data_IF_967773460790
#
_entry.id   IF_967773460790
#
_cell.length_a   1.000
_cell.length_b   1.000
_cell.length_c   1.000
_cell.angle_alpha   90.00
_cell.angle_beta   90.00
_cell.angle_gamma   90.00
#
_symmetry.space_group_name_H-M   'P 1'
#
loop_
_entity.id
_entity.type
_entity.pdbx_description
1 polymer ?
#
# COMPACT_ATOMS: atom_id res chain seq x y z
N UNK A 1 1.01 2.56 -9.80
CA UNK A 1 0.71 4.08 -8.54
C UNK A 1 -0.64 3.88 -8.28
N UNK A 2 -0.64 4.27 -7.33
CA UNK A 2 -2.27 4.78 -6.14
C UNK A 2 -2.08 6.53 -6.28
N UNK A 3 -3.39 7.07 -6.36
CA UNK A 3 -3.51 8.40 -5.57
C UNK A 3 -4.33 8.64 -4.92
N UNK A 4 -4.73 9.16 -3.67
CA UNK A 4 -5.75 9.96 -2.45
C UNK A 4 -5.83 11.29 -2.85
N UNK A 5 -7.06 11.39 -2.65
CA UNK A 5 -7.65 12.94 -2.50
C UNK A 5 -8.68 13.10 -1.13
N UNK A 6 -7.70 13.73 -0.37
CA UNK A 6 -8.16 13.81 1.40
C UNK A 6 -7.88 15.20 1.95
N UNK A 7 -8.56 15.96 2.96
CA UNK A 7 -8.33 17.01 3.54
C UNK A 7 -7.36 16.67 4.47
N UNK A 8 -5.79 16.27 4.46
CA UNK A 8 -5.28 16.19 5.92
C UNK A 8 -4.99 17.02 6.91
N UNK A 9 -5.45 17.66 6.78
CA UNK A 9 -4.98 19.34 7.15
C UNK A 9 -6.11 19.69 8.63
N UNK A 10 -7.31 19.48 7.48
CA UNK A 10 -8.70 19.65 8.16
C UNK A 10 -8.57 21.50 7.73
N UNK A 11 -8.16 21.76 6.95
CA UNK A 11 -8.22 23.19 6.13
C UNK A 11 -9.25 23.06 5.16
N UNK A 12 -10.28 22.21 4.92
CA UNK A 12 -11.44 22.44 3.76
C UNK A 12 -11.26 22.19 2.40
N UNK A 13 -9.72 22.11 1.92
CA UNK A 13 -8.88 21.69 0.50
C UNK A 13 -8.81 19.94 0.57
N UNK A 14 -8.95 19.83 -0.33
CA UNK A 14 -8.46 18.46 -1.14
C UNK A 14 -7.22 18.73 -1.47
N UNK A 15 -6.43 17.85 -0.74
CA UNK A 15 -4.95 17.66 -1.04
C UNK A 15 -4.73 16.33 -1.69
N UNK A 16 -3.20 16.13 -1.82
CA UNK A 16 -2.96 14.73 -3.14
C UNK A 16 -1.78 13.86 -2.06
N UNK A 17 -2.18 12.91 -1.95
CA UNK A 17 -1.00 11.88 -1.90
C UNK A 17 -0.43 10.88 -2.83
N UNK A 18 0.19 10.88 -3.64
CA UNK A 18 0.33 9.84 -4.54
C UNK A 18 1.49 8.83 -4.74
N UNK A 19 1.37 7.72 -4.74
CA UNK A 19 2.02 6.44 -4.56
C UNK A 19 3.07 6.35 -5.27
N UNK A 20 4.40 6.17 -5.52
CA UNK A 20 5.59 5.91 -6.00
C UNK A 20 6.04 4.93 -5.90
N UNK A 21 6.93 4.25 -7.27
CA UNK A 21 7.36 2.50 -7.43
C UNK A 21 8.91 3.29 -7.24
N UNK A 22 9.65 2.29 -7.11
CA UNK A 22 11.13 2.33 -6.93
C UNK A 22 12.30 1.56 -8.33
N UNK A 23 13.12 1.80 -8.49
CA UNK A 23 13.98 0.63 -8.93
C UNK A 23 15.12 -0.09 -8.11
N UNK A 24 15.31 -1.60 -9.07
CA UNK A 24 16.30 -1.92 -8.46
C UNK A 24 18.29 -1.99 -8.90
N UNK A 25 18.02 -1.12 -10.05
CA UNK A 25 19.27 -0.22 -10.19
C UNK A 25 19.14 1.22 -10.64
N UNK A 26 19.07 1.81 -8.97
CA UNK A 26 19.09 3.41 -9.02
C UNK A 26 20.72 3.58 -9.10
N UNK A 27 21.09 4.66 -9.62
CA UNK A 27 22.25 5.10 -9.92
C UNK A 27 23.13 5.45 -8.21
N UNK A 28 23.89 5.15 -7.34
CA UNK A 28 24.36 5.62 -5.92
C UNK A 28 24.33 6.66 -5.65
N UNK A 29 24.01 8.16 -6.49
CA UNK A 29 24.09 9.16 -6.44
C UNK A 29 22.86 9.80 -6.56
N UNK A 30 21.42 8.83 -7.21
CA UNK A 30 20.32 9.58 -7.32
C UNK A 30 19.13 9.16 -5.94
N UNK A 31 18.32 10.15 -5.54
CA UNK A 31 18.04 10.06 -4.29
C UNK A 31 16.40 8.81 -4.69
N UNK A 32 16.15 7.99 -3.74
CA UNK A 32 15.77 7.01 -3.90
C UNK A 32 14.06 7.36 -4.23
N UNK A 33 13.57 7.05 -5.21
CA UNK A 33 11.80 7.59 -5.18
C UNK A 33 11.22 7.23 -4.17
N UNK A 34 10.59 8.22 -3.06
CA UNK A 34 9.16 8.13 -2.39
C UNK A 34 7.82 8.37 -3.06
N UNK A 35 6.65 7.90 -1.93
CA UNK A 35 5.61 8.52 -2.16
C UNK A 35 5.66 10.14 -1.72
N UNK A 36 4.46 11.18 -2.55
CA UNK A 36 4.38 12.50 -2.34
C UNK A 36 3.13 12.87 -1.36
N UNK A 37 3.06 13.68 -0.43
CA UNK A 37 1.78 14.33 0.02
C UNK A 37 2.46 15.55 -0.14
N UNK A 38 1.28 16.08 -1.26
CA UNK A 38 0.88 17.51 -1.87
C UNK A 38 -0.33 18.05 -1.29
N UNK A 39 0.36 19.20 -0.24
CA UNK A 39 -0.53 19.87 0.30
C UNK A 39 -1.38 20.87 -0.46
N UNK A 40 -2.94 21.21 -0.87
CA UNK A 40 -3.71 22.34 -1.21
C UNK A 40 -3.26 23.68 -1.01
N UNK A 41 -2.47 24.08 -0.96
CA UNK A 41 -2.33 26.07 -0.88
C UNK A 41 -3.62 26.92 -1.67
N UNK A 42 -4.43 25.99 -2.06
CA UNK A 42 -5.62 27.08 -3.07
C UNK A 42 -5.18 27.51 -4.56
N UNK A 43 -6.19 28.15 -5.14
CA UNK A 43 -5.42 28.56 -6.26
C UNK A 43 -4.89 27.94 -7.75
N UNK A 44 -5.13 26.42 -7.32
CA UNK A 44 -4.51 25.77 -8.01
C UNK A 44 -3.13 25.53 -7.78
N UNK A 45 -2.64 25.44 -6.84
CA UNK A 45 -0.92 25.40 -6.20
C UNK A 45 -1.13 24.63 -5.45
N UNK A 46 -0.24 23.45 -5.25
CA UNK A 46 0.48 22.57 -4.61
C UNK A 46 1.65 22.51 -3.75
N UNK A 47 2.11 22.41 -2.48
CA UNK A 47 3.42 22.38 -1.53
C UNK A 47 3.69 20.97 -1.65
N UNK A 48 4.42 20.07 -1.83
CA UNK A 48 5.23 19.24 -1.47
C UNK A 48 5.56 19.14 0.35
N UNK A 49 4.99 18.21 1.24
CA UNK A 49 5.11 18.66 2.63
C UNK A 49 5.23 17.34 2.70
N UNK A 50 5.54 15.89 2.09
CA UNK A 50 5.86 14.61 2.52
C UNK A 50 6.88 14.37 3.75
N UNK A 51 7.77 15.08 3.71
CA UNK A 51 8.99 14.85 4.52
C UNK A 51 8.91 15.44 6.48
N UNK A 52 7.95 16.87 5.83
CA UNK A 52 7.21 17.25 7.20
C UNK A 52 6.51 16.08 7.73
N UNK A 53 5.59 15.79 7.08
CA UNK A 53 4.34 15.17 7.19
C UNK A 53 4.85 13.77 7.66
N UNK A 54 5.69 13.39 7.22
CA UNK A 54 6.38 12.53 8.07
C UNK A 54 6.01 11.03 7.01
N UNK A 55 5.57 11.11 5.62
CA UNK A 55 5.35 9.86 4.84
C UNK A 55 6.24 9.71 3.91
N UNK A 56 7.50 10.05 4.01
CA UNK A 56 8.66 9.97 2.99
C UNK A 56 9.29 8.23 3.01
N UNK A 57 8.09 7.40 2.48
CA UNK A 57 9.10 6.52 2.28
C UNK A 57 9.38 5.23 0.96
N UNK A 58 10.55 4.97 0.85
CA UNK A 58 11.00 4.02 -0.42
C UNK A 58 10.16 2.86 -0.14
N UNK A 59 10.21 2.05 -1.64
CA UNK A 59 9.80 1.17 -1.84
C UNK A 59 8.83 1.43 -3.01
N UNK A 60 8.30 -0.09 -3.66
CA UNK A 60 7.70 -0.18 -4.47
C UNK A 60 6.37 -0.37 -4.02
N UNK A 61 5.61 0.72 -4.30
CA UNK A 61 4.18 1.24 -3.83
C UNK A 61 3.20 1.05 -4.77
N UNK A 62 2.06 0.79 -4.49
CA UNK A 62 0.95 0.39 -5.60
C UNK A 62 -0.30 0.84 -5.60
N UNK A 63 -1.15 1.14 -3.95
CA UNK A 63 -2.12 1.28 -4.77
C UNK A 63 -2.13 2.24 -3.05
N UNK A 64 -3.26 2.95 -3.10
CA UNK A 64 -3.49 3.51 -1.42
C UNK A 64 -4.95 3.40 -1.13
N UNK A 65 -5.25 3.28 0.03
CA UNK A 65 -6.91 4.18 0.25
C UNK A 65 -6.63 4.45 1.15
N UNK A 66 -7.95 5.85 1.68
CA UNK A 66 -8.24 6.39 2.73
C UNK A 66 -9.25 5.96 3.52
N UNK A 67 -9.49 6.35 5.19
CA UNK A 67 -10.16 6.00 6.18
C UNK A 67 -9.70 6.50 7.26
N UNK A 68 -11.02 7.22 7.95
CA UNK A 68 -11.17 7.39 9.53
C UNK A 68 -10.93 6.20 10.27
N UNK A 69 -9.75 4.56 10.37
CA UNK A 69 -10.27 3.54 11.01
C UNK A 69 -10.11 3.94 12.58
N UNK A 70 -9.36 4.79 13.01
CA UNK A 70 -9.52 4.77 14.42
C UNK A 70 -10.84 5.62 14.79
N UNK A 71 -11.56 6.16 13.84
CA UNK A 71 -12.74 6.92 14.58
C UNK A 71 -12.58 8.23 15.36
N UNK A 72 -11.30 8.87 14.75
CA UNK A 72 -10.56 10.14 15.49
C UNK A 72 -11.31 11.56 14.67
N UNK A 73 -12.22 10.92 13.38
CA UNK A 73 -12.38 12.79 12.90
C UNK A 73 -11.57 12.84 11.75
N UNK A 74 -10.08 12.22 11.56
CA UNK A 74 -9.45 12.39 10.89
C UNK A 74 -9.22 11.22 9.63
N UNK A 75 -8.73 11.09 8.50
CA UNK A 75 -8.85 10.55 7.40
C UNK A 75 -7.17 10.38 7.98
N UNK A 76 -6.76 8.94 7.63
CA UNK A 76 -5.98 7.71 7.81
C UNK A 76 -5.51 7.59 6.22
N UNK A 77 -4.31 6.99 5.70
CA UNK A 77 -3.61 6.40 4.63
C UNK A 77 -3.63 4.71 4.92
N UNK A 78 -3.62 3.73 4.06
CA UNK A 78 -3.35 2.63 4.13
C UNK A 78 -2.49 2.86 2.52
N UNK A 79 -1.31 2.37 2.23
CA UNK A 79 -0.94 1.96 1.20
C UNK A 79 0.07 0.85 1.02
N UNK A 80 -0.61 0.32 0.33
CA UNK A 80 0.36 -0.57 -0.52
C UNK A 80 1.34 -1.08 -1.13
N UNK A 81 2.55 -2.22 -1.13
CA UNK A 81 3.49 -2.15 -1.41
C UNK A 81 4.04 -3.50 -1.53
N UNK A 82 4.73 -3.55 -2.62
CA UNK A 82 6.22 -5.13 -2.73
C UNK A 82 6.31 -5.12 -1.22
N UNK A 83 6.42 -6.27 -0.48
CA UNK A 83 7.18 -6.25 0.92
C UNK A 83 6.04 -5.24 1.97
N UNK A 84 6.59 -5.10 3.20
CA UNK A 84 5.16 -4.81 4.57
C UNK A 84 4.48 -3.45 3.69
N UNK A 85 3.43 -3.49 3.89
CA UNK A 85 2.63 -2.49 3.67
C UNK A 85 2.53 -1.19 4.50
N UNK A 86 1.81 -0.15 4.96
CA UNK A 86 2.19 1.15 5.34
C UNK A 86 0.81 1.23 6.08
N UNK A 87 0.43 1.63 6.99
CA UNK A 87 -0.89 2.54 7.63
C UNK A 87 -0.37 3.55 8.71
N UNK A 88 -0.55 4.33 7.92
CA UNK A 88 -0.27 5.88 8.67
C UNK A 88 -1.62 6.56 9.08
N UNK A 89 -1.54 6.01 10.30
CA UNK A 89 -2.41 7.38 11.68
C UNK A 89 -1.77 8.87 11.10
N UNK A 90 -3.18 9.13 10.70
CA UNK A 90 -3.59 11.09 11.04
C UNK A 90 -2.82 11.27 12.58
N UNK A 91 -1.92 11.83 13.13
CA UNK A 91 -1.83 11.96 14.58
C UNK A 91 -2.06 13.97 14.42
N UNK A 92 -2.43 14.15 13.72
CA UNK A 92 -3.26 15.54 13.55
C UNK A 92 -2.17 16.77 13.39
N UNK A 93 -2.21 18.20 13.67
CA UNK A 93 -1.35 18.84 13.26
C UNK A 93 -0.18 18.56 12.00
N UNK A 94 -0.77 18.19 10.80
CA UNK A 94 -0.43 17.60 9.39
C UNK A 94 0.72 16.88 9.52
N UNK A 95 0.97 15.63 10.39
CA UNK A 95 1.80 14.47 10.58
C UNK A 95 0.98 13.35 10.70
N UNK A 96 1.38 12.50 10.24
CA UNK A 96 1.43 10.92 10.04
C UNK A 96 2.18 9.96 11.24
N UNK A 97 1.82 8.79 11.33
CA UNK A 97 2.70 7.65 11.94
C UNK A 97 2.71 6.34 11.39
N UNK A 98 3.50 5.42 10.79
CA UNK A 98 3.71 4.37 10.69
C UNK A 98 3.16 3.35 11.50
N UNK A 99 1.71 3.11 11.43
CA UNK A 99 1.55 1.94 12.91
C UNK A 99 1.25 0.72 11.93
N UNK A 100 1.91 0.10 10.91
CA UNK A 100 1.21 -1.12 10.36
C UNK A 100 1.26 -2.29 10.72
N UNK A 101 2.88 -1.82 11.39
CA UNK A 101 3.12 -3.43 12.91
C UNK A 101 2.91 -3.50 14.23
N UNK A 102 2.62 -2.91 14.35
CA UNK A 102 1.47 -2.13 15.54
C UNK A 102 0.31 -2.52 15.71
N UNK A 103 -0.76 -2.25 14.35
CA UNK A 103 -2.10 -2.68 13.78
C UNK A 103 -1.90 -3.87 13.42
N UNK A 104 -0.86 -4.63 13.31
CA UNK A 104 -1.02 -6.22 12.67
C UNK A 104 -1.55 -6.12 11.16
N UNK A 105 -1.36 -4.89 10.43
CA UNK A 105 -1.45 -5.02 8.98
C UNK A 105 -0.59 -4.71 8.29
N UNK A 106 0.65 -4.93 8.49
CA UNK A 106 2.18 -5.15 7.37
C UNK A 106 1.90 -5.45 6.47
N UNK A 107 1.30 -7.07 6.66
CA UNK A 107 1.36 -8.13 5.72
C UNK A 107 3.09 -8.38 5.45
N UNK A 108 2.97 -9.37 4.69
CA UNK A 108 4.02 -10.64 4.16
C UNK A 108 5.27 -9.41 3.71
N UNK A 109 6.78 -10.04 3.97
CA UNK A 109 8.04 -9.85 3.07
C UNK A 109 7.86 -10.07 1.58
N UNK A 110 6.82 -10.84 1.26
CA UNK A 110 7.52 -11.35 -0.13
C UNK A 110 6.39 -11.24 -1.32
N UNK A 111 5.39 -10.60 -0.59
CA UNK A 111 4.30 -10.40 -1.02
C UNK A 111 4.04 -9.20 -2.04
N UNK A 112 3.49 -8.86 -2.66
CA UNK A 112 2.91 -8.00 -3.66
C UNK A 112 1.82 -7.32 -3.54
N UNK A 113 1.19 -6.54 -2.79
CA UNK A 113 0.13 -5.70 -2.32
C UNK A 113 -0.08 -4.92 -3.59
N UNK A 114 -1.70 -4.97 -4.07
CA UNK A 114 -1.99 -3.93 -5.44
C UNK A 114 -2.82 -3.15 -4.88
N UNK A 115 -4.07 -3.28 -3.99
CA UNK A 115 -5.16 -2.70 -4.08
C UNK A 115 -5.57 -3.02 -2.74
N UNK A 116 -6.45 -1.82 -1.65
CA UNK A 116 -7.25 -1.86 -0.56
C UNK A 116 -8.19 -0.92 -0.83
N UNK A 117 -8.84 -1.30 0.35
CA UNK A 117 -9.91 -0.17 0.62
C UNK A 117 -10.39 -0.55 2.46
N UNK A 118 -11.17 0.56 3.04
CA UNK A 118 -11.33 0.83 4.41
C UNK A 118 -12.88 0.33 3.64
N UNK A 119 -13.47 -0.61 4.70
CA UNK A 119 -14.74 -0.87 4.41
C UNK A 119 -15.40 -1.41 6.25
N UNK A 120 -16.42 -1.14 6.53
CA UNK A 120 -17.28 -1.81 7.55
C UNK A 120 -18.25 -2.71 6.74
N UNK A 121 -17.18 -3.70 6.98
CA UNK A 121 -17.96 -5.15 6.45
C UNK A 121 -19.18 -5.73 7.59
N UNK A 122 -18.77 -5.71 9.48
CA UNK A 122 -19.80 -6.20 9.47
C UNK A 122 -20.87 -5.62 10.60
N UNK A 123 -20.41 -3.79 10.06
CA UNK A 123 -21.50 -3.16 10.30
C UNK A 123 -21.47 -2.63 11.90
N UNK A 124 -20.39 -2.86 12.65
CA UNK A 124 -20.13 -2.50 13.86
C UNK A 124 -19.92 -0.94 13.93
N UNK A 125 -19.14 -0.71 13.26
CA UNK A 125 -19.13 1.33 13.29
C UNK A 125 -17.61 1.16 13.48
N UNK A 126 -16.35 0.36 13.30
CA UNK A 126 -15.01 0.55 12.65
C UNK A 126 -15.20 0.25 11.41
N UNK A 127 -14.20 0.57 10.85
CA UNK A 127 -13.39 0.13 9.46
C UNK A 127 -12.33 -0.48 9.01
N UNK A 128 -12.76 -2.05 8.56
CA UNK A 128 -12.21 -3.04 8.43
C UNK A 128 -10.97 -2.24 6.94
N UNK A 129 -10.35 -3.55 7.23
CA UNK A 129 -9.44 -3.07 5.51
C UNK A 129 -9.27 -4.19 5.01
N UNK A 130 -9.53 -4.34 3.43
CA UNK A 130 -9.53 -5.19 3.05
C UNK A 130 -8.42 -4.75 1.73
N UNK A 131 -7.31 -6.15 1.78
CA UNK A 131 -6.00 -5.64 0.56
C UNK A 131 -6.15 -6.62 -0.08
N UNK A 132 -5.83 -6.85 -1.42
CA UNK A 132 -5.49 -7.80 -2.41
C UNK A 132 -3.98 -7.64 -3.00
N UNK A 133 -3.56 -8.95 -3.28
CA UNK A 133 -1.99 -8.82 -3.43
C UNK A 133 -1.71 -9.56 -5.18
N UNK A 134 -1.05 -9.23 -5.57
CA UNK A 134 -0.68 -9.75 -7.42
C UNK A 134 -0.50 -11.04 -7.30
N UNK A 135 0.95 -10.85 -6.43
CA UNK A 135 2.04 -11.91 -6.98
C UNK A 135 2.95 -12.41 -5.13
N UNK A 136 3.47 -13.37 -4.85
CA UNK A 136 4.62 -13.56 -3.90
C UNK A 136 5.79 -13.26 -4.79
N UNK A 137 6.64 -12.57 -4.36
CA UNK A 137 7.51 -12.23 -5.29
C UNK A 137 8.84 -12.05 -4.26
N UNK A 138 10.27 -12.70 -4.75
CA UNK A 138 11.13 -12.36 -4.35
C UNK A 138 12.42 -12.55 -5.21
N UNK A 139 13.33 -11.27 -5.50
CA UNK A 139 14.34 -11.12 -6.70
C UNK A 139 15.36 -12.32 -6.41
N UNK A 140 15.61 -12.79 -5.11
CA UNK A 140 16.72 -14.09 -4.90
C UNK A 140 15.78 -15.23 -5.70
N UNK A 141 14.65 -15.45 -5.76
CA UNK A 141 13.90 -16.81 -5.99
C UNK A 141 13.33 -16.27 -7.76
N UNK A 142 13.42 -14.86 -8.44
CA UNK A 142 12.77 -14.92 -9.39
C UNK A 142 13.40 -15.73 -10.38
N UNK A 143 12.29 -16.33 -11.16
CA UNK A 143 13.06 -16.90 -12.81
C UNK A 143 13.42 -15.94 -13.71
N UNK A 144 14.99 -16.11 -14.25
CA UNK A 144 15.68 -15.53 -14.74
C UNK A 144 15.40 -15.37 -16.27
N UNK A 145 16.30 -14.86 -17.23
CA UNK A 145 15.13 -14.61 -18.11
C UNK A 145 15.75 -16.06 -19.35
N UNK A 146 14.93 -16.60 -19.73
CA UNK A 146 15.21 -18.44 -20.42
C UNK A 146 14.99 -19.35 -19.57
N UNK A 147 15.40 -18.92 -18.31
CA UNK A 147 15.04 -20.01 -18.02
C UNK A 147 14.33 -20.88 -17.81
N UNK A 148 12.75 -21.12 -18.36
CA UNK A 148 11.90 -21.96 -18.75
C UNK A 148 11.31 -21.42 -20.39
N UNK A 149 10.83 -22.47 -20.74
CA UNK A 149 10.11 -22.42 -22.39
C UNK A 149 9.33 -20.74 -22.35
N UNK A 150 8.66 -20.93 -21.31
CA UNK A 150 7.45 -19.38 -21.34
C UNK A 150 8.45 -17.99 -21.27
N UNK A 151 9.27 -18.49 -20.43
CA UNK A 151 10.20 -17.34 -20.76
C UNK A 151 11.01 -16.62 -21.80
N UNK A 152 10.66 -17.23 -23.17
CA UNK A 152 10.94 -17.10 -24.64
C UNK A 152 10.23 -16.45 -25.00
N UNK A 153 10.47 -15.52 -26.05
CA UNK A 153 10.15 -14.53 -27.37
C UNK A 153 10.21 -15.13 -28.98
N UNK A 154 9.97 -15.63 -29.23
CA UNK A 154 10.43 -15.84 -30.77
C UNK A 154 12.17 -16.03 -30.97
N UNK A 155 12.31 -17.03 -29.91
CA UNK A 155 14.01 -17.73 -29.01
C UNK A 155 14.70 -16.56 -28.59
N UNK A 156 14.47 -15.55 -28.39
CA UNK A 156 14.84 -14.61 -27.51
C UNK A 156 14.37 -14.77 -25.86
N UNK A 157 15.20 -14.77 -24.89
CA UNK A 157 15.08 -14.82 -23.42
C UNK A 157 14.57 -13.38 -23.07
N UNK A 158 13.72 -13.59 -22.26
CA UNK A 158 12.77 -12.55 -21.89
C UNK A 158 12.01 -12.63 -20.73
N UNK A 159 11.93 -12.04 -19.56
CA UNK A 159 11.21 -12.08 -18.08
C UNK A 159 10.22 -12.84 -18.24
N UNK A 160 9.89 -13.78 -17.44
CA UNK A 160 8.93 -14.68 -17.57
C UNK A 160 7.74 -14.38 -17.27
N UNK A 161 7.60 -13.22 -16.69
CA UNK A 161 6.45 -12.53 -15.98
C UNK A 161 5.76 -13.22 -14.83
N UNK A 162 4.49 -13.32 -14.74
CA UNK A 162 3.70 -13.57 -13.55
C UNK A 162 4.04 -15.65 -13.19
N UNK A 163 4.04 -16.14 -14.06
CA UNK A 163 4.14 -18.11 -14.34
C UNK A 163 5.30 -18.06 -13.31
N UNK A 164 5.27 -19.36 -12.12
CA UNK A 164 5.74 -19.61 -11.81
C UNK A 164 6.23 -19.01 -10.53
N UNK A 165 5.60 -17.40 -10.57
CA UNK A 165 5.56 -17.12 -9.15
C UNK A 165 4.40 -17.16 -7.73
N UNK A 166 4.60 -17.88 -7.06
CA UNK A 166 3.40 -17.84 -5.85
C UNK A 166 2.04 -16.63 -6.46
N UNK A 167 1.06 -17.08 -6.03
CA UNK A 167 -0.42 -16.24 -6.36
C UNK A 167 -0.32 -15.44 -5.23
N UNK A 168 -0.88 -13.96 -5.38
CA UNK A 168 -1.21 -13.19 -4.55
C UNK A 168 -2.19 -13.67 -3.14
N UNK A 169 -2.90 -12.86 -2.38
CA UNK A 169 -3.94 -13.50 -1.55
C UNK A 169 -5.04 -11.88 -1.38
N UNK A 170 -5.78 -12.41 -1.03
CA UNK A 170 -6.90 -11.44 -0.54
C UNK A 170 -7.24 -11.37 0.85
N UNK A 171 -6.74 -10.83 1.91
CA UNK A 171 -6.67 -10.43 3.28
C UNK A 171 -7.84 -9.31 3.81
N UNK A 172 -8.60 -9.98 4.49
CA UNK A 172 -9.54 -8.99 5.23
C UNK A 172 -9.09 -8.90 6.63
N UNK A 173 -8.60 -7.83 7.52
CA UNK A 173 -8.30 -7.41 8.20
C UNK A 173 -10.08 -7.06 9.19
N UNK A 174 -10.10 -7.37 10.56
CA UNK A 174 -11.25 -6.98 10.91
C UNK A 174 -10.88 -5.62 11.91
N UNK A 175 -11.07 -4.98 12.00
CA UNK A 175 -10.87 -3.41 13.17
C UNK A 175 -11.33 -3.92 14.30
N UNK A 176 -10.23 -3.61 15.30
CA UNK A 176 -10.76 -4.72 16.90
C UNK A 176 -11.44 -3.13 17.80
N UNK A 177 -11.47 -1.97 17.17
CA UNK A 177 -11.56 -0.91 18.10
C UNK A 177 -10.75 -0.14 18.90
N UNK A 178 -9.76 -0.85 18.70
CA UNK A 178 -8.69 -0.71 19.67
C UNK A 178 -7.32 -0.54 18.63
N UNK A 179 -7.47 0.12 17.90
CA UNK A 179 -5.84 0.80 16.94
C UNK A 179 -5.22 -0.85 16.49
N UNK A 180 -6.17 -1.77 16.48
CA UNK A 180 -5.29 -3.35 16.18
C UNK A 180 -6.15 -3.98 15.28
N UNK A 181 -5.78 -5.11 14.34
CA UNK A 181 -6.52 -5.47 13.55
C UNK A 181 -6.20 -7.44 13.70
N UNK A 182 -7.69 -7.77 13.24
CA UNK A 182 -7.22 -8.97 13.54
C UNK A 182 -7.41 -9.81 11.51
N UNK A 183 -7.07 -10.66 11.38
CA UNK A 183 -6.73 -11.24 9.92
C UNK A 183 -7.91 -12.17 10.02
N UNK A 184 -9.29 -12.24 9.19
CA UNK A 184 -10.47 -13.05 9.63
C UNK A 184 -10.52 -13.78 7.90
N UNK A 185 -10.03 -13.63 7.17
CA UNK A 185 -9.60 -13.94 5.50
C UNK A 185 -10.38 -15.76 5.06
N UNK A 186 -9.94 -16.15 6.43
CA UNK A 186 -9.86 -17.50 6.34
C UNK A 186 -11.63 -17.69 6.94
N UNK A 187 -11.83 -17.39 8.13
CA UNK A 187 -13.07 -17.19 8.51
C UNK A 187 -14.06 -16.88 8.04
N UNK A 188 -13.95 -15.77 7.14
CA UNK A 188 -14.74 -14.88 6.20
C UNK A 188 -15.46 -15.96 4.85
N UNK A 189 -14.39 -16.19 4.66
CA UNK A 189 -14.71 -17.06 3.04
C UNK A 189 -13.93 -16.16 1.98
N UNK A 190 -13.07 -14.94 2.32
CA UNK A 190 -12.74 -13.79 1.19
C UNK A 190 -11.46 -14.62 0.44
N UNK A 191 -10.83 -15.66 1.27
CA UNK A 191 -9.37 -16.06 1.15
C UNK A 191 -9.78 -17.50 -0.09
N UNK A 192 -10.95 -17.65 -0.12
CA UNK A 192 -11.36 -18.84 -0.44
C UNK A 192 -11.72 -18.35 -2.82
N UNK A 193 -11.69 -16.58 -2.65
CA UNK A 193 -11.67 -15.63 -4.16
C UNK A 193 -10.65 -16.35 -4.82
N UNK A 194 -9.17 -16.45 -4.12
CA UNK A 194 -8.07 -16.75 -4.88
C UNK A 194 -7.76 -17.88 -5.37
N UNK A 195 -8.39 -17.87 -6.85
CA UNK A 195 -8.15 -19.25 -7.57
C UNK A 195 -6.92 -18.95 -8.34
#
# INVERSE_FOLDING_TARGET
AGVAFFDYDSDGRLDIFTVNGSSTSLPPNRPKPTSHLCRNEGGGRFKDVTAAAGVARNGWGSGVCRGDYDNDGRDDLYVTYWGPNALYRNAGNGRFEDVAAQAGVAGPTEEWSTGCTFVDADRDGWLDLLVTSYVQFSLARAPQPGQFAYCMFKSAPVYCGPRGLGHGTITLYRNLGNGRFADVSVPSGVSKASG
#
